data_IF_646450784524
#
_entry.id   IF_646450784524
#
_cell.length_a   1.000
_cell.length_b   1.000
_cell.length_c   1.000
_cell.angle_alpha   90.00
_cell.angle_beta   90.00
_cell.angle_gamma   90.00
#
_symmetry.space_group_name_H-M   'P 1'
#
loop_
_entity.id
_entity.type
_entity.pdbx_description
1 polymer ?
#
# COMPACT_ATOMS: atom_id res chain seq x y z
N UNK A 1 -24.24 -12.55 2.06
CA UNK A 1 -23.12 -11.52 1.69
C UNK A 1 -22.14 -11.28 3.05
N UNK A 2 -21.09 -11.15 2.62
CA UNK A 2 -20.10 -10.86 3.97
C UNK A 2 -20.19 -9.45 4.18
N UNK A 3 -20.72 -8.80 5.28
CA UNK A 3 -20.64 -7.46 6.11
C UNK A 3 -19.44 -6.81 5.30
N UNK A 4 -19.66 -6.44 4.06
CA UNK A 4 -18.59 -5.56 3.60
C UNK A 4 -18.96 -5.16 2.15
N UNK A 5 -18.68 -3.67 1.84
CA UNK A 5 -19.01 -3.52 0.59
C UNK A 5 -18.42 -4.75 -0.44
N UNK A 6 -18.11 -3.89 -2.06
CA UNK A 6 -17.24 -5.09 -2.81
C UNK A 6 -15.53 -4.54 -2.70
N UNK A 7 -14.75 -5.23 -2.83
CA UNK A 7 -13.23 -5.39 -2.48
C UNK A 7 -12.89 -6.10 -4.01
N UNK A 8 -12.00 -5.50 -4.38
CA UNK A 8 -11.66 -5.65 -5.78
C UNK A 8 -10.32 -6.45 -5.57
N UNK A 9 -10.07 -7.94 -6.31
CA UNK A 9 -8.81 -9.09 -6.03
C UNK A 9 -7.50 -8.15 -5.50
N UNK A 10 -6.50 -8.28 -5.24
CA UNK A 10 -5.39 -8.15 -4.66
C UNK A 10 -4.60 -7.69 -6.64
N UNK A 11 -4.31 -6.87 -6.47
CA UNK A 11 -3.36 -6.48 -8.13
C UNK A 11 -2.36 -6.01 -8.05
N UNK A 12 -1.16 -6.83 -9.16
CA UNK A 12 0.28 -6.31 -8.55
C UNK A 12 0.32 -4.38 -8.81
N UNK A 13 0.62 -3.87 -7.61
CA UNK A 13 1.04 -2.58 -7.67
C UNK A 13 2.37 -1.85 -8.08
N UNK A 14 3.57 -3.16 -7.41
CA UNK A 14 5.02 -2.69 -7.97
C UNK A 14 5.46 -4.13 -8.13
N UNK A 15 5.74 -4.52 -9.15
CA UNK A 15 6.14 -5.74 -10.12
C UNK A 15 7.86 -5.74 -9.41
N UNK A 16 8.27 -6.84 -8.76
CA UNK A 16 9.53 -7.63 -8.32
C UNK A 16 10.86 -6.68 -9.13
N UNK A 17 10.63 -6.49 -10.54
CA UNK A 17 11.09 -6.07 -11.38
C UNK A 17 11.92 -5.11 -11.42
N UNK A 18 11.01 -3.53 -11.12
CA UNK A 18 10.61 -3.00 -10.65
C UNK A 18 11.63 -2.51 -9.34
N UNK A 19 11.12 -3.12 -8.57
CA UNK A 19 11.51 -2.75 -7.36
C UNK A 19 12.99 -3.42 -6.32
N UNK A 20 13.84 -4.19 -7.21
CA UNK A 20 14.70 -4.74 -6.55
C UNK A 20 14.68 -5.91 -5.99
N UNK A 21 13.70 -6.57 -6.38
CA UNK A 21 12.99 -7.98 -6.03
C UNK A 21 12.19 -7.55 -4.65
N UNK A 22 11.77 -6.40 -4.35
CA UNK A 22 10.18 -6.54 -3.61
C UNK A 22 9.09 -6.09 -4.32
N UNK A 23 8.39 -7.50 -4.47
CA UNK A 23 6.84 -6.98 -4.70
C UNK A 23 5.51 -6.60 -4.18
N UNK A 24 4.72 -5.99 -4.83
CA UNK A 24 3.85 -5.14 -4.11
C UNK A 24 2.20 -5.27 -4.37
N UNK A 25 1.34 -6.57 -4.42
CA UNK A 25 0.19 -6.93 -4.61
C UNK A 25 -0.46 -5.98 -3.56
N UNK A 26 -1.63 -5.20 -3.85
CA UNK A 26 -2.80 -4.67 -2.79
C UNK A 26 -4.29 -4.75 -3.46
N UNK A 27 -4.74 -4.14 -2.83
CA UNK A 27 -6.35 -3.55 -2.96
C UNK A 27 -6.74 -2.37 -1.91
N UNK A 28 -8.20 -1.98 -1.71
CA UNK A 28 -8.33 -1.12 -1.26
C UNK A 28 -10.02 -1.97 -0.77
N UNK A 29 -10.15 -1.64 0.60
CA UNK A 29 -11.23 -2.32 1.27
C UNK A 29 -11.99 -0.75 1.96
N UNK A 30 -13.48 -0.75 2.12
CA UNK A 30 -14.11 -0.13 3.01
C UNK A 30 -15.06 -0.87 4.36
N UNK A 31 -14.59 -0.29 5.26
CA UNK A 31 -15.20 -1.47 6.08
C UNK A 31 -16.01 -0.49 7.40
N UNK A 32 -16.88 -0.61 7.59
CA UNK A 32 -17.62 0.01 8.85
C UNK A 32 -16.94 1.32 8.89
N UNK A 33 -16.96 2.18 7.98
CA UNK A 33 -16.60 3.41 7.65
C UNK A 33 -15.11 3.80 7.82
N UNK A 34 -14.33 3.07 7.47
CA UNK A 34 -13.08 2.99 7.64
C UNK A 34 -12.39 2.26 6.57
N UNK A 35 -11.40 3.17 5.89
CA UNK A 35 -10.79 2.98 3.77
C UNK A 35 -9.30 2.17 4.67
N UNK A 36 -8.84 1.39 4.12
CA UNK A 36 -7.57 0.78 4.39
C UNK A 36 -7.44 0.69 3.14
N UNK A 37 -5.84 0.60 2.51
CA UNK A 37 -5.16 0.04 1.97
C UNK A 37 -4.65 -1.32 2.54
N UNK A 38 -5.15 -2.26 1.79
CA UNK A 38 -4.50 -3.85 2.15
C UNK A 38 -3.33 -4.33 1.48
N UNK A 39 -2.27 -4.60 1.64
CA UNK A 39 -1.14 -4.68 1.06
C UNK A 39 -0.16 -5.80 1.13
N UNK A 40 -0.07 -7.06 0.42
CA UNK A 40 0.76 -8.02 0.61
C UNK A 40 2.28 -7.04 0.37
N UNK A 41 3.53 -7.63 1.31
CA UNK A 41 4.81 -7.27 0.68
C UNK A 41 5.70 -8.59 0.90
N UNK A 42 6.03 -9.42 -0.16
CA UNK A 42 7.15 -10.10 -1.02
C UNK A 42 8.28 -9.81 -1.39
N UNK A 43 9.13 -10.01 -0.50
CA UNK A 43 10.46 -10.02 -0.80
C UNK A 43 11.13 -11.40 -1.43
N UNK A 44 11.64 -10.84 -2.91
CA UNK A 44 12.28 -11.99 -3.75
C UNK A 44 13.25 -11.77 -4.30
N UNK A 45 14.19 -10.80 -3.59
CA UNK A 45 15.09 -10.74 -3.55
C UNK A 45 16.01 -11.74 -2.65
N UNK A 46 17.77 -11.65 -2.55
CA UNK A 46 18.54 -12.40 -1.83
C UNK A 46 18.71 -11.79 -0.87
N UNK A 47 18.82 -10.77 -0.32
CA UNK A 47 19.04 -9.68 1.14
C UNK A 47 17.64 -9.47 1.40
N UNK A 48 17.58 -9.26 3.02
CA UNK A 48 16.39 -8.67 3.95
C UNK A 48 16.37 -7.15 3.49
N UNK A 49 15.11 -7.37 3.89
CA UNK A 49 14.58 -5.77 3.58
C UNK A 49 14.22 -5.06 4.33
N UNK A 50 14.46 -3.94 4.80
CA UNK A 50 14.39 -2.83 5.99
C UNK A 50 13.66 -1.46 5.81
N UNK A 51 13.25 -0.87 6.91
CA UNK A 51 12.78 0.71 6.94
C UNK A 51 11.79 1.28 5.57
N UNK A 52 10.74 -0.10 5.90
CA UNK A 52 9.78 0.44 4.66
C UNK A 52 9.15 1.40 4.95
N UNK A 53 8.83 2.64 3.94
CA UNK A 53 8.45 3.89 4.05
C UNK A 53 7.21 3.80 3.44
N UNK A 54 5.97 4.45 3.47
CA UNK A 54 4.57 5.02 2.55
C UNK A 54 4.92 6.59 2.29
N UNK A 55 4.99 7.08 1.12
CA UNK A 55 4.19 8.68 1.18
C UNK A 55 3.17 8.44 -0.37
N UNK A 56 1.79 9.56 0.37
CA UNK A 56 1.16 9.47 -1.30
C UNK A 56 1.43 10.86 -1.55
N UNK A 57 2.07 11.26 -2.77
CA UNK A 57 1.23 12.44 -3.25
C UNK A 57 -0.05 13.19 -3.05
N UNK A 58 -0.20 14.33 -3.07
CA UNK A 58 -1.36 15.24 -3.30
C UNK A 58 -2.46 14.43 -4.25
N UNK A 59 -3.70 14.48 -4.06
CA UNK A 59 -4.84 14.04 -4.99
C UNK A 59 -5.64 14.14 -4.79
N UNK A 60 -6.93 13.26 -5.59
CA UNK A 60 -8.25 14.43 -5.78
C UNK A 60 -9.02 14.34 -4.75
N UNK A 61 -8.86 13.20 -3.70
CA UNK A 61 -9.68 13.36 -2.44
C UNK A 61 -9.02 13.20 -1.26
N UNK A 62 -7.90 14.00 -1.09
CA UNK A 62 -6.80 14.23 -0.23
C UNK A 62 -6.48 12.54 0.73
N UNK A 63 -6.39 11.49 0.13
CA UNK A 63 -6.46 10.25 0.67
C UNK A 63 -4.58 10.44 1.52
N UNK A 64 -4.26 9.83 2.84
CA UNK A 64 -3.29 9.57 3.18
C UNK A 64 -3.46 8.85 3.76
N UNK A 65 -2.61 7.88 4.37
CA UNK A 65 -2.15 7.03 5.64
C UNK A 65 -2.28 8.09 6.82
N UNK A 66 -3.24 7.12 7.57
CA UNK A 66 -3.83 7.49 9.44
C UNK A 66 -2.32 6.93 9.65
N UNK A 67 -1.42 6.48 10.04
CA UNK A 67 -0.26 5.80 10.50
C UNK A 67 0.75 5.90 9.35
N UNK A 68 2.04 5.58 10.14
CA UNK A 68 2.85 5.16 9.50
C UNK A 68 2.67 3.33 9.81
N UNK A 69 3.37 3.07 8.63
CA UNK A 69 3.43 1.63 8.08
C UNK A 69 4.34 0.75 9.12
N UNK A 70 3.50 -0.77 9.40
CA UNK A 70 3.87 -1.15 10.61
C UNK A 70 4.47 -2.65 9.65
N UNK A 71 5.67 -2.80 9.51
CA UNK A 71 6.88 -3.81 9.47
C UNK A 71 7.82 -3.19 10.63
N UNK A 72 7.86 -3.79 11.49
CA UNK A 72 8.62 -4.16 12.59
C UNK A 72 9.87 -4.80 12.38
N UNK A 73 10.08 -5.75 11.57
CA UNK A 73 10.94 -6.70 11.90
C UNK A 73 11.50 -7.03 9.82
N UNK A 74 12.81 -7.53 9.55
CA UNK A 74 13.00 -7.31 8.44
C UNK A 74 12.68 -8.26 7.49
N UNK A 75 12.18 -8.12 6.48
CA UNK A 75 11.50 -8.87 5.75
C UNK A 75 12.69 -9.96 4.90
N UNK A 76 12.50 -10.93 4.90
CA UNK A 76 13.55 -11.97 4.52
C UNK A 76 13.06 -12.60 3.63
N UNK A 77 14.62 -12.88 2.53
CA UNK A 77 14.37 -13.54 1.14
C UNK A 77 13.31 -14.54 1.55
N UNK A 78 12.68 -14.52 0.60
CA UNK A 78 10.88 -15.26 -0.05
C UNK A 78 10.50 -15.21 1.08
N UNK A 79 10.28 -14.07 2.13
CA UNK A 79 9.09 -13.84 3.21
C UNK A 79 8.38 -12.91 2.37
N UNK A 80 6.95 -13.36 2.33
CA UNK A 80 5.75 -12.59 2.19
C UNK A 80 5.06 -12.53 3.95
N UNK A 81 4.56 -10.65 4.06
CA UNK A 81 3.84 -10.43 5.02
C UNK A 81 2.55 -9.60 4.74
N UNK A 82 1.51 -10.01 5.19
CA UNK A 82 0.53 -8.84 5.26
C UNK A 82 0.06 -7.57 5.66
N UNK A 83 -0.03 -6.48 5.40
CA UNK A 83 0.10 -5.43 5.97
C UNK A 83 -1.47 -4.40 5.66
N UNK A 84 -2.16 -3.87 6.62
CA UNK A 84 -3.28 -3.20 6.39
C UNK A 84 -3.34 -1.77 6.90
N UNK A 85 -3.02 -0.73 5.92
CA UNK A 85 -2.94 -0.03 6.20
C UNK A 85 -4.02 1.16 6.24
N UNK A 86 -4.40 1.33 7.51
CA UNK A 86 -5.56 2.58 7.45
C UNK A 86 -5.65 3.93 6.96
N UNK A 87 -6.48 4.48 5.69
CA UNK A 87 -6.40 5.88 5.47
C UNK A 87 -7.75 6.75 5.78
N UNK A 88 -7.61 7.96 5.78
CA UNK A 88 -8.38 8.81 5.56
C UNK A 88 -8.71 9.66 4.85
N UNK A 89 -9.21 10.61 4.70
CA UNK A 89 -9.09 11.89 3.37
C UNK A 89 -8.97 13.45 4.11
N UNK A 90 -8.31 13.14 4.94
CA UNK A 90 -7.91 14.74 5.68
C UNK A 90 -6.63 15.05 4.89
N UNK A 91 -6.09 14.88 4.08
CA UNK A 91 -5.02 14.71 3.56
C UNK A 91 -4.89 16.66 2.44
N UNK A 92 -3.60 16.53 2.24
CA UNK A 92 -3.66 17.98 1.32
C UNK A 92 -4.47 17.47 -0.44
N UNK A 93 -5.29 18.47 -1.24
CA UNK A 93 -6.10 17.52 -2.06
C UNK A 93 -5.26 18.12 -3.56
N UNK A 94 -5.10 17.28 -4.64
CA UNK A 94 -4.80 18.26 -6.12
C UNK A 94 -5.54 17.64 -6.95
N UNK A 95 -5.65 17.84 -8.15
CA UNK A 95 -6.58 17.08 -9.34
C UNK A 95 -6.05 15.99 -9.79
N UNK A 96 -6.33 15.08 -10.04
CA UNK A 96 -5.42 14.17 -10.70
C UNK A 96 -5.78 13.85 -12.26
N UNK A 97 -5.19 13.54 -12.96
CA UNK A 97 -5.92 12.37 -14.49
C UNK A 97 -5.19 11.06 -14.25
N UNK A 98 -5.79 10.26 -14.47
CA UNK A 98 -7.32 9.95 -13.85
C UNK A 98 -7.61 10.68 -12.50
N UNK A 99 -8.81 10.75 -12.74
CA UNK A 99 -9.40 11.13 -11.60
C UNK A 99 -9.30 10.87 -9.73
N UNK A 100 -8.89 9.29 -10.23
CA UNK A 100 -9.03 8.00 -8.66
C UNK A 100 -7.42 7.85 -8.77
N UNK A 101 -6.51 8.63 -9.49
CA UNK A 101 -5.27 8.16 -9.63
C UNK A 101 -4.60 8.39 -8.64
N UNK A 102 -3.85 7.16 -7.44
CA UNK A 102 -2.86 7.76 -6.87
C UNK A 102 -1.36 6.96 -6.54
N UNK A 103 -0.48 8.09 -6.55
CA UNK A 103 0.68 7.85 -6.70
C UNK A 103 1.18 7.80 -5.50
N UNK A 104 1.65 7.13 -5.01
CA UNK A 104 2.14 6.11 -3.67
C UNK A 104 3.70 5.73 -3.57
N UNK A 105 4.48 6.27 -4.19
CA UNK A 105 5.88 6.01 -3.81
C UNK A 105 6.29 5.43 -2.56
N UNK A 106 6.82 3.71 -2.84
CA UNK A 106 7.45 2.81 -2.06
C UNK A 106 8.64 2.89 -2.11
N UNK A 107 9.31 3.42 -1.16
CA UNK A 107 10.47 3.37 -0.36
C UNK A 107 11.15 1.85 0.76
N UNK A 108 12.05 1.49 0.13
CA UNK A 108 13.10 0.28 1.01
C UNK A 108 14.49 1.07 0.87
N UNK A 109 14.97 1.18 2.04
CA UNK A 109 15.98 1.29 2.69
C UNK A 109 17.31 0.58 2.95
#
# INVERSE_FOLDING_TARGET
MAPGGYVAPKAVWLPAVKAKGLEIPGTFTHRQGHIYMEINFTNKALQHMTDFAIQFNKNSFGVIPSTPLAIHTPLMPNQSIDVSLPLNTLGPVMKMEPLNNLQSPFGVF
#
